data_IF_971406527031
#
_entry.id   IF_971406527031
#
_cell.length_a   1.000
_cell.length_b   1.000
_cell.length_c   1.000
_cell.angle_alpha   90.00
_cell.angle_beta   90.00
_cell.angle_gamma   90.00
#
_symmetry.space_group_name_H-M   'P 1'
#
loop_
_entity.id
_entity.type
_entity.pdbx_description
1 polymer ?
#
# COMPACT_ATOMS: atom_id res chain seq x y z
N UNK A 1 4.82 31.73 -11.49
CA UNK A 1 4.89 30.07 -11.32
C UNK A 1 6.30 29.66 -10.95
N UNK A 2 6.67 29.19 -9.85
CA UNK A 2 8.16 28.69 -9.68
C UNK A 2 8.53 27.73 -10.22
N UNK A 3 9.48 27.36 -11.03
CA UNK A 3 9.91 26.42 -12.09
C UNK A 3 10.81 25.75 -11.11
N UNK A 4 10.30 24.25 -10.70
CA UNK A 4 11.65 23.26 -10.09
C UNK A 4 12.09 22.84 -11.07
N UNK A 5 13.95 22.81 -10.62
CA UNK A 5 14.53 22.34 -11.02
C UNK A 5 15.11 20.57 -11.10
N UNK A 6 15.27 19.96 -12.07
CA UNK A 6 14.82 18.20 -11.49
C UNK A 6 16.21 18.03 -10.35
N UNK A 7 17.02 18.30 -9.67
CA UNK A 7 17.81 18.72 -8.46
C UNK A 7 16.74 18.68 -7.31
N UNK A 8 16.17 19.65 -7.52
CA UNK A 8 14.76 20.11 -6.63
C UNK A 8 13.94 19.18 -6.17
N UNK A 9 13.38 18.00 -7.74
CA UNK A 9 12.45 16.99 -7.80
C UNK A 9 13.25 15.76 -7.24
N UNK A 10 14.49 15.66 -7.26
CA UNK A 10 15.38 14.90 -6.66
C UNK A 10 14.98 14.67 -5.08
N UNK A 11 15.53 15.98 -4.65
CA UNK A 11 15.50 16.11 -3.38
C UNK A 11 13.98 15.96 -2.99
N UNK A 12 12.87 16.53 -3.74
CA UNK A 12 11.57 16.44 -2.52
C UNK A 12 11.16 14.06 -2.58
N UNK A 13 11.94 13.63 -3.84
CA UNK A 13 11.62 12.33 -3.47
C UNK A 13 12.45 11.81 -1.81
N UNK A 14 14.00 12.35 -1.79
CA UNK A 14 14.73 12.27 -0.32
C UNK A 14 13.66 12.10 0.59
N UNK A 15 13.39 13.78 0.72
CA UNK A 15 12.27 14.48 1.60
C UNK A 15 11.05 13.35 2.50
N UNK A 16 10.61 12.95 1.13
CA UNK A 16 9.79 12.06 1.26
C UNK A 16 9.86 10.58 2.06
N UNK A 17 11.18 10.03 1.67
CA UNK A 17 11.78 9.21 2.11
C UNK A 17 11.69 9.48 3.50
N UNK A 18 12.67 10.07 4.04
CA UNK A 18 12.51 11.02 5.36
C UNK A 18 11.27 10.78 6.35
N UNK A 19 10.37 11.21 5.53
CA UNK A 19 9.50 11.34 6.33
C UNK A 19 8.72 10.09 6.37
N UNK A 20 9.03 8.96 5.81
CA UNK A 20 8.63 7.56 6.14
C UNK A 20 7.60 7.07 5.35
N UNK A 21 7.68 7.38 4.05
CA UNK A 21 7.20 7.41 2.55
C UNK A 21 8.18 6.11 2.36
N UNK A 22 6.93 5.21 1.32
CA UNK A 22 7.45 4.69 0.37
C UNK A 22 7.34 5.30 -0.56
N UNK A 23 8.72 5.50 -1.34
CA UNK A 23 8.01 6.28 -2.61
C UNK A 23 8.19 5.28 -4.04
N UNK A 24 7.41 5.06 -4.76
CA UNK A 24 7.37 4.13 -5.88
C UNK A 24 7.18 5.16 -7.20
N UNK A 25 8.05 4.49 -7.77
CA UNK A 25 8.01 5.34 -9.15
C UNK A 25 8.41 4.08 -10.48
N UNK A 26 7.91 4.87 -11.57
CA UNK A 26 8.37 3.68 -13.06
C UNK A 26 9.88 3.86 -12.81
N UNK A 27 10.57 2.55 -13.15
CA UNK A 27 11.85 1.76 -13.36
C UNK A 27 11.75 1.11 -14.45
N UNK A 28 13.01 1.12 -15.40
CA UNK A 28 13.52 -0.06 -15.96
C UNK A 28 14.13 -1.29 -15.73
N UNK A 29 13.30 -2.42 -15.73
CA UNK A 29 13.80 -3.59 -15.25
C UNK A 29 13.73 -4.50 -16.19
N UNK A 30 14.49 -5.14 -16.95
CA UNK A 30 14.89 -6.22 -17.89
C UNK A 30 14.17 -5.80 -19.11
N UNK A 31 14.34 -4.81 -19.38
CA UNK A 31 13.48 -3.92 -20.51
C UNK A 31 12.12 -3.49 -20.66
N UNK A 32 11.53 -3.90 -19.49
CA UNK A 32 10.09 -3.75 -19.17
C UNK A 32 10.29 -2.26 -18.30
N UNK A 33 9.35 -1.58 -18.47
CA UNK A 33 8.99 -0.48 -16.93
C UNK A 33 7.97 -0.76 -16.12
N UNK A 34 8.29 -0.72 -14.65
CA UNK A 34 7.31 -1.55 -13.85
C UNK A 34 7.73 -0.21 -12.33
N UNK A 35 6.12 0.30 -12.19
CA UNK A 35 6.45 0.55 -10.82
C UNK A 35 7.08 -0.23 -9.30
N UNK A 36 7.93 0.29 -9.48
CA UNK A 36 8.91 -0.29 -8.09
C UNK A 36 9.02 0.34 -6.77
N UNK A 37 9.25 0.12 -5.73
CA UNK A 37 10.14 1.15 -4.44
C UNK A 37 11.42 1.34 -5.11
N UNK A 38 11.50 2.87 -5.26
CA UNK A 38 12.72 3.66 -5.27
C UNK A 38 14.07 3.85 -4.23
N UNK A 39 14.46 2.84 -4.27
CA UNK A 39 15.63 2.73 -3.98
C UNK A 39 16.56 3.72 -3.85
N UNK A 40 16.67 4.26 -5.35
CA UNK A 40 17.39 5.58 -5.94
C UNK A 40 16.59 5.83 -7.06
N UNK A 41 16.70 7.46 -6.35
CA UNK A 41 15.84 8.27 -6.94
C UNK A 41 16.50 8.64 -8.73
N UNK A 42 17.66 8.38 -9.01
CA UNK A 42 18.38 8.15 -10.02
C UNK A 42 17.70 7.17 -11.17
N UNK A 43 17.14 6.03 -10.52
CA UNK A 43 16.63 5.35 -11.55
C UNK A 43 15.05 5.57 -12.37
N UNK A 44 14.40 6.40 -11.36
CA UNK A 44 13.35 6.89 -12.17
C UNK A 44 13.24 7.33 -13.72
N UNK A 45 12.25 6.36 -14.62
CA UNK A 45 12.25 6.35 -15.43
C UNK A 45 11.20 7.38 -15.61
N UNK A 46 11.08 8.43 -16.49
CA UNK A 46 10.27 9.36 -16.99
C UNK A 46 9.89 9.08 -18.35
N UNK A 47 10.33 8.71 -19.36
CA UNK A 47 10.03 8.32 -20.92
C UNK A 47 9.84 7.25 -20.72
N UNK A 48 8.02 6.79 -20.68
CA UNK A 48 7.98 5.51 -20.62
C UNK A 48 6.37 5.68 -21.39
N UNK A 49 5.86 4.33 -21.66
CA UNK A 49 4.23 4.41 -22.35
C UNK A 49 3.31 3.92 -21.70
N UNK A 50 3.97 2.79 -20.71
CA UNK A 50 2.93 2.30 -19.98
C UNK A 50 4.02 1.80 -19.01
N UNK A 51 3.61 1.18 -17.81
CA UNK A 51 3.97 -0.02 -16.52
C UNK A 51 3.54 -1.26 -16.82
N UNK A 52 4.42 -2.59 -16.99
CA UNK A 52 3.91 -3.86 -16.35
C UNK A 52 2.41 -4.05 -15.60
N UNK A 53 3.00 -3.55 -14.55
CA UNK A 53 1.95 -3.60 -13.14
C UNK A 53 1.27 -2.28 -13.06
N UNK A 54 0.09 -1.98 -12.44
CA UNK A 54 -0.40 -0.92 -12.08
C UNK A 54 -0.47 -0.41 -10.54
N UNK A 55 -0.94 0.78 -9.79
CA UNK A 55 -1.26 1.48 -8.83
C UNK A 55 -1.94 -0.14 -8.20
N UNK A 56 -2.69 -0.47 -7.90
CA UNK A 56 -3.53 -1.38 -7.60
C UNK A 56 -2.17 -2.27 -7.20
N UNK A 57 -1.36 -2.60 -7.19
CA UNK A 57 -0.79 -3.78 -6.54
C UNK A 57 0.21 -3.40 -5.55
N UNK A 58 -0.06 -2.13 -5.02
CA UNK A 58 0.21 -1.42 -4.13
C UNK A 58 -0.58 -0.58 -2.86
N UNK A 59 -2.11 -0.30 -3.81
CA UNK A 59 -2.73 -0.43 -2.97
C UNK A 59 -3.47 -1.70 -2.62
N UNK A 60 -3.34 -2.02 -2.82
CA UNK A 60 -4.05 -3.69 -3.15
C UNK A 60 -3.40 -4.53 -3.13
N UNK A 61 -2.14 -5.13 -1.82
CA UNK A 61 -1.53 -5.92 -2.01
C UNK A 61 -2.01 -7.67 -2.14
N UNK A 62 -1.02 -8.19 -2.79
CA UNK A 62 -2.06 -9.80 -2.83
C UNK A 62 -1.97 -10.55 -1.79
N UNK A 63 -1.18 -10.41 -0.74
CA UNK A 63 -0.75 -11.12 0.84
C UNK A 63 -0.84 -9.67 1.94
N UNK A 64 -1.52 -9.39 2.61
CA UNK A 64 -1.51 -9.10 3.63
C UNK A 64 -1.98 -9.30 4.88
N UNK A 65 -1.75 -8.94 6.16
CA UNK A 65 -2.19 -9.74 7.29
C UNK A 65 -3.34 -8.66 7.90
N UNK A 66 -4.41 -9.14 7.68
CA UNK A 66 -5.98 -8.34 8.10
C UNK A 66 -5.93 -8.67 8.93
N UNK A 67 -5.98 -9.43 10.09
CA UNK A 67 -6.59 -10.13 11.53
C UNK A 67 -5.34 -10.95 12.21
N UNK A 68 -5.45 -10.49 13.69
CA UNK A 68 -4.41 -11.38 14.70
C UNK A 68 -5.44 -11.48 15.34
N UNK A 69 -5.36 -12.71 15.95
CA UNK A 69 -6.29 -13.30 16.92
C UNK A 69 -5.41 -13.88 18.51
N UNK A 70 -5.38 -14.17 19.36
CA UNK A 70 -5.07 -14.42 20.09
C UNK A 70 -5.42 -16.23 20.66
N UNK A 71 -4.88 -16.83 20.66
CA UNK A 71 -5.07 -18.43 21.08
C UNK A 71 -4.87 -18.81 22.47
N UNK A 72 -5.69 -19.35 23.26
CA UNK A 72 -5.45 -19.67 24.81
C UNK A 72 -4.85 -21.22 24.61
N UNK A 73 -3.99 -21.40 25.63
CA UNK A 73 -3.42 -22.65 25.28
C UNK A 73 -3.96 -23.29 26.59
N UNK A 74 -4.67 -24.34 27.24
CA UNK A 74 -4.83 -24.73 28.96
C UNK A 74 -4.10 -26.22 28.74
N UNK A 75 -2.97 -26.61 29.26
CA UNK A 75 -2.29 -27.93 29.89
C UNK A 75 -3.01 -28.65 30.79
N UNK A 76 -3.89 -29.42 29.94
CA UNK A 76 -4.83 -30.57 30.68
C UNK A 76 -3.71 -31.95 31.07
N UNK A 77 -4.61 -32.82 31.90
CA UNK A 77 -3.85 -34.18 32.14
C UNK A 77 -3.56 -35.24 31.42
N UNK A 78 -4.21 -34.47 29.73
CA UNK A 78 -3.84 -35.45 28.51
C UNK A 78 -3.33 -34.68 27.77
N UNK A 79 -2.69 -33.81 27.95
CA UNK A 79 -2.17 -32.86 26.88
C UNK A 79 -2.26 -32.02 26.38
N UNK A 80 -1.86 -30.83 25.89
CA UNK A 80 -2.09 -29.29 25.39
C UNK A 80 -3.12 -29.17 25.05
N UNK A 81 -4.54 -28.41 25.47
CA UNK A 81 -5.48 -28.72 24.53
C UNK A 81 -5.54 -27.21 24.08
N UNK A 82 -4.79 -26.84 22.90
CA UNK A 82 -5.32 -25.39 22.23
C UNK A 82 -6.55 -25.26 21.72
N UNK A 83 -7.32 -24.16 22.31
CA UNK A 83 -8.44 -23.75 22.08
C UNK A 83 -8.51 -22.37 21.19
N UNK A 84 -8.95 -22.79 20.20
CA UNK A 84 -9.36 -21.71 18.70
C UNK A 84 -11.16 -20.99 19.24
N UNK A 85 -10.70 -19.56 19.23
CA UNK A 85 -11.82 -18.96 19.52
C UNK A 85 -12.38 -19.55 18.35
N UNK A 86 -14.39 -19.83 18.92
CA UNK A 86 -14.73 -19.88 18.01
C UNK A 86 -16.42 -19.00 18.56
N UNK A 87 -17.10 -18.78 17.07
CA UNK A 87 -18.18 -18.10 17.21
C UNK A 87 -19.16 -19.17 18.19
N UNK A 88 -19.56 -19.99 17.93
CA UNK A 88 -20.23 -21.01 18.35
C UNK A 88 -19.90 -22.09 19.18
N UNK A 89 -19.44 -21.35 20.58
CA UNK A 89 -19.15 -22.72 21.62
C UNK A 89 -19.01 -21.93 23.22
N UNK A 90 -18.45 -22.76 24.14
CA UNK A 90 -19.19 -22.59 25.75
C UNK A 90 -18.28 -22.06 26.10
N UNK A 91 -17.19 -21.19 25.49
CA UNK A 91 -16.28 -20.16 26.16
C UNK A 91 -16.42 -18.55 25.55
N UNK A 92 -17.03 -17.88 25.82
CA UNK A 92 -17.40 -16.45 25.48
C UNK A 92 -15.67 -15.59 25.13
N UNK A 93 -14.89 -16.18 24.51
CA UNK A 93 -14.04 -15.29 23.95
C UNK A 93 -14.53 -14.94 22.12
N UNK A 94 -14.75 -12.87 23.03
CA UNK A 94 -15.09 -12.49 22.08
C UNK A 94 -14.03 -12.37 20.90
N UNK A 95 -14.22 -12.76 20.04
CA UNK A 95 -13.22 -12.50 18.57
C UNK A 95 -13.33 -10.91 18.93
N UNK A 96 -11.88 -10.06 19.03
CA UNK A 96 -11.92 -8.65 18.99
C UNK A 96 -11.02 -8.99 17.67
N UNK A 97 -11.28 -8.81 16.31
CA UNK A 97 -10.58 -8.76 15.30
C UNK A 97 -9.64 -7.54 16.00
N UNK A 98 -8.57 -7.50 15.94
CA UNK A 98 -7.67 -6.38 16.18
C UNK A 98 -7.38 -5.93 14.77
N UNK A 99 -8.05 -5.07 14.17
CA UNK A 99 -7.86 -4.48 12.63
C UNK A 99 -6.24 -4.02 12.71
N UNK A 100 -5.66 -4.23 11.97
CA UNK A 100 -3.96 -4.41 12.10
C UNK A 100 -4.38 -3.14 10.50
N UNK A 101 -3.82 -1.47 10.67
CA UNK A 101 -3.94 -0.77 9.86
C UNK A 101 -2.74 -0.88 8.99
N UNK A 102 -2.49 -0.88 7.65
CA UNK A 102 -0.98 -0.82 7.10
C UNK A 102 -0.65 0.37 7.50
N UNK A 103 1.02 -0.65 8.39
CA UNK A 103 1.97 0.52 8.59
C UNK A 103 2.43 0.99 7.81
N UNK A 104 3.05 2.47 6.88
CA UNK A 104 3.47 2.69 5.59
C UNK A 104 2.90 3.76 5.31
N UNK A 105 3.18 4.97 4.81
CA UNK A 105 2.97 6.15 4.03
C UNK A 105 3.02 5.99 2.77
N UNK A 106 2.60 5.84 1.72
CA UNK A 106 3.02 5.56 0.38
C UNK A 106 2.97 6.65 -0.67
N UNK A 107 3.88 6.76 -1.17
CA UNK A 107 4.36 8.24 -2.62
C UNK A 107 4.26 7.32 -4.30
N UNK A 108 2.99 7.66 -4.62
CA UNK A 108 3.94 7.70 -6.01
C UNK A 108 4.31 8.80 -6.97
N UNK A 109 4.79 8.48 -7.79
CA UNK A 109 5.99 9.43 -8.33
C UNK A 109 6.49 9.18 -9.67
N UNK A 110 6.08 10.27 -10.26
CA UNK A 110 5.95 9.91 -12.32
C UNK A 110 5.08 9.14 -12.60
N UNK A 111 4.08 9.16 -11.88
CA UNK A 111 3.04 7.98 -12.59
C UNK A 111 2.21 8.85 -13.56
N UNK A 112 2.03 8.08 -14.46
CA UNK A 112 1.05 9.08 -15.55
C UNK A 112 -0.41 9.52 -15.66
N UNK A 113 -1.12 9.86 -15.91
CA UNK A 113 -2.74 10.77 -15.22
C UNK A 113 -3.72 9.26 -15.82
N UNK A 114 -3.45 8.87 -16.66
CA UNK A 114 -4.54 7.41 -16.81
C UNK A 114 -4.40 6.72 -15.02
N UNK A 115 -3.27 6.29 -14.66
CA UNK A 115 -2.89 5.68 -13.79
C UNK A 115 -3.59 6.10 -12.38
N UNK A 116 -3.68 7.82 -12.44
CA UNK A 116 -4.68 9.06 -11.49
C UNK A 116 -5.91 8.36 -11.39
N UNK A 117 -6.08 8.25 -12.43
CA UNK A 117 -7.84 8.47 -13.35
C UNK A 117 -8.33 6.82 -12.56
N UNK A 118 -7.55 5.53 -13.52
CA UNK A 118 -7.93 4.21 -12.07
C UNK A 118 -7.54 4.00 -11.20
N UNK A 119 -7.05 5.05 -10.24
CA UNK A 119 -7.16 5.13 -8.70
C UNK A 119 -8.30 6.03 -7.99
N UNK A 120 -9.14 6.66 -8.89
CA UNK A 120 -10.28 7.29 -8.85
C UNK A 120 -11.27 6.62 -9.11
N UNK A 121 -11.31 5.35 -10.13
CA UNK A 121 -12.76 4.15 -10.43
C UNK A 121 -12.25 3.14 -8.91
N UNK A 122 -10.96 3.37 -8.62
CA UNK A 122 -10.99 2.13 -7.38
C UNK A 122 -11.45 3.00 -6.09
N UNK A 123 -11.45 3.57 -6.40
CA UNK A 123 -11.89 5.15 -4.75
C UNK A 123 -13.28 4.59 -4.59
N UNK A 124 -14.44 4.97 -5.67
CA UNK A 124 -15.76 4.41 -5.86
C UNK A 124 -15.98 3.40 -5.50
N UNK A 125 -15.29 2.05 -5.49
CA UNK A 125 -15.68 0.51 -5.34
C UNK A 125 -15.43 0.58 -3.93
N UNK A 126 -13.79 0.71 -3.56
CA UNK A 126 -13.17 0.20 -2.21
C UNK A 126 -13.73 1.26 -1.21
N UNK A 127 -14.04 2.55 -1.50
CA UNK A 127 -14.71 3.41 -0.47
C UNK A 127 -16.32 3.27 -0.14
N UNK A 128 -16.84 3.02 -1.73
CA UNK A 128 -18.62 2.86 -0.93
C UNK A 128 -19.05 2.06 0.18
N UNK A 129 -20.33 1.99 0.51
CA UNK A 129 -20.55 0.79 1.72
C UNK A 129 -20.98 -0.27 1.92
N UNK A 130 -20.19 -1.15 2.55
CA UNK A 130 -19.14 -0.43 3.75
C UNK A 130 -17.79 -0.73 3.05
N UNK A 131 -17.06 0.40 3.78
CA UNK A 131 -15.52 0.79 3.12
C UNK A 131 -14.48 -0.30 3.97
N UNK A 132 -13.92 -0.38 2.67
CA UNK A 132 -12.80 -1.10 3.01
C UNK A 132 -11.28 -0.68 3.83
N UNK A 133 -11.77 -0.85 4.95
CA UNK A 133 -10.65 -0.21 6.09
C UNK A 133 -9.37 0.15 5.84
N UNK A 134 -8.75 -1.50 4.85
CA UNK A 134 -6.96 -1.09 4.65
C UNK A 134 -6.88 -0.60 3.35
N UNK A 135 -7.79 0.00 2.55
CA UNK A 135 -7.66 0.46 1.41
C UNK A 135 -7.74 2.07 1.48
N UNK A 136 -8.97 2.60 2.62
CA UNK A 136 -9.19 3.93 2.81
C UNK A 136 -7.84 4.10 3.90
N UNK A 137 -7.30 3.31 4.49
CA UNK A 137 -5.93 3.70 5.56
C UNK A 137 -4.70 4.47 4.53
N UNK A 138 -4.63 3.58 3.16
CA UNK A 138 -3.47 3.54 2.60
C UNK A 138 -3.76 4.53 1.29
N UNK A 139 -4.88 4.48 1.40
CA UNK A 139 -5.46 5.87 0.47
C UNK A 139 -5.68 7.41 0.62
N UNK A 140 -6.06 7.80 2.40
CA UNK A 140 -5.93 8.95 3.30
C UNK A 140 -4.07 9.03 3.36
N UNK A 141 -3.10 8.11 3.36
CA UNK A 141 -1.66 8.44 3.78
C UNK A 141 -1.25 8.51 2.14
N UNK A 142 -1.62 8.00 1.05
CA UNK A 142 -1.42 8.40 -0.15
C UNK A 142 -0.91 9.83 -0.40
N UNK A 143 0.27 10.26 -1.07
CA UNK A 143 0.79 11.30 -2.20
C UNK A 143 1.11 10.95 -3.03
N UNK A 144 0.42 11.37 -4.18
CA UNK A 144 0.72 11.76 -5.52
C UNK A 144 1.40 12.40 -6.62
N UNK A 145 2.72 11.75 -7.23
CA UNK A 145 2.87 13.41 -7.79
C UNK A 145 3.20 12.46 -9.49
N UNK A 146 2.10 13.48 -10.52
CA UNK A 146 1.88 12.94 -11.92
C UNK A 146 3.04 13.54 -12.28
N UNK A 147 3.70 12.68 -13.67
CA UNK A 147 3.97 12.86 -15.19
C UNK A 147 2.82 13.36 -15.97
N UNK A 148 2.75 14.63 -16.52
CA UNK A 148 1.31 15.14 -17.57
C UNK A 148 2.39 14.13 -18.65
N UNK A 149 1.21 13.61 -19.44
CA UNK A 149 1.53 12.92 -20.92
C UNK A 149 1.83 14.07 -21.63
N UNK A 150 2.89 14.26 -22.68
CA UNK A 150 2.83 15.21 -24.23
C UNK A 150 2.06 14.92 -25.06
#
# INVERSE_FOLDING_TARGET
>A
MAKLSWQEILGLIQELRKRGFEVVGPSSEGGVVKLVPLEDETKLETDYVRTLNSPKDFLLPDKERLFRYKSTATITSYGLKIRFPTVEGPCPITIVPEYSPPRGKLAFFGIHPCMVNSIRYLDKVMLSDPADPYYKARREGLFIAVLECA
#
